data_IF_997647354581
#
_entry.id   IF_997647354581
#
_cell.length_a   1.000
_cell.length_b   1.000
_cell.length_c   1.000
_cell.angle_alpha   90.00
_cell.angle_beta   90.00
_cell.angle_gamma   90.00
#
_symmetry.space_group_name_H-M   'P 1'
#
loop_
_entity.id
_entity.type
_entity.pdbx_description
1 polymer ?
#
# COMPACT_ATOMS: atom_id res chain seq x y z
N UNK A 1 5.24 16.32 -0.97
CA UNK A 1 4.72 14.84 -0.15
C UNK A 1 3.79 14.34 -0.99
N UNK A 2 3.42 13.59 -0.82
CA UNK A 2 2.46 12.96 -1.70
C UNK A 2 1.24 12.96 -0.77
N UNK A 3 0.04 12.88 -1.92
CA UNK A 3 -1.42 12.93 -0.61
C UNK A 3 -1.90 11.25 -0.82
N UNK A 4 -2.05 10.67 0.24
CA UNK A 4 -2.70 9.48 0.66
C UNK A 4 -4.37 9.83 0.40
N UNK A 5 -5.03 9.12 -0.78
CA UNK A 5 -6.66 9.04 -0.72
C UNK A 5 -7.06 7.56 -0.69
N UNK A 6 -7.83 7.62 0.61
CA UNK A 6 -8.56 6.00 1.01
C UNK A 6 -9.91 6.14 0.34
N UNK A 7 -10.38 5.06 -0.60
CA UNK A 7 -11.15 4.61 -1.05
C UNK A 7 -11.97 3.90 0.26
N UNK A 8 -13.34 3.81 0.48
CA UNK A 8 -14.12 3.08 1.24
C UNK A 8 -13.70 1.75 1.52
N UNK A 9 -13.81 0.89 0.63
CA UNK A 9 -13.56 -0.10 0.32
C UNK A 9 -12.37 -0.79 0.91
N UNK A 10 -11.25 0.06 0.83
CA UNK A 10 -9.80 -0.02 1.44
C UNK A 10 -9.96 0.08 2.66
N UNK A 11 -10.47 0.77 3.61
CA UNK A 11 -10.49 1.35 4.68
C UNK A 11 -11.16 0.05 5.36
N UNK A 12 -12.22 -0.57 4.81
CA UNK A 12 -12.78 -1.84 5.37
C UNK A 12 -12.00 -3.09 5.50
N UNK A 13 -11.02 -2.99 4.28
CA UNK A 13 -10.02 -4.07 4.44
C UNK A 13 -8.71 -3.99 5.12
N UNK A 14 -8.74 -2.71 5.39
CA UNK A 14 -7.24 -2.69 6.39
C UNK A 14 -7.70 -2.37 7.49
N UNK A 15 -8.90 -2.47 7.87
CA UNK A 15 -9.43 -2.94 9.37
C UNK A 15 -9.47 -4.06 9.72
N UNK A 16 -9.93 -4.54 9.04
CA UNK A 16 -9.84 -6.22 9.49
C UNK A 16 -8.99 -6.63 8.92
N UNK A 17 -8.03 -6.47 8.47
CA UNK A 17 -6.45 -6.72 8.30
C UNK A 17 -5.73 -6.51 9.74
N UNK A 18 -5.87 -5.29 10.06
CA UNK A 18 -5.17 -4.61 11.13
C UNK A 18 -5.62 -5.86 12.60
N UNK A 19 -7.17 -5.51 12.38
CA UNK A 19 -7.39 -6.41 13.22
C UNK A 19 -7.16 -7.93 13.50
N UNK A 20 -6.62 -8.46 12.33
CA UNK A 20 -5.85 -10.17 12.27
C UNK A 20 -4.17 -10.18 12.38
N UNK A 21 -3.80 -8.75 12.75
CA UNK A 21 -2.56 -8.46 13.14
C UNK A 21 -1.99 -7.55 13.22
N UNK A 22 -2.50 -7.31 14.53
CA UNK A 22 -2.32 -6.08 15.93
C UNK A 22 -0.57 -5.82 15.40
N UNK A 23 0.18 -7.27 15.32
CA UNK A 23 1.78 -7.08 16.04
C UNK A 23 2.20 -6.11 14.62
N UNK A 24 1.16 -5.41 13.61
CA UNK A 24 1.79 -5.14 12.29
C UNK A 24 1.49 -3.47 12.68
N UNK A 25 0.68 -3.28 13.26
CA UNK A 25 0.68 -1.54 13.43
C UNK A 25 1.16 -0.77 13.61
N UNK A 26 2.41 -0.76 13.80
CA UNK A 26 3.47 0.11 13.67
C UNK A 26 4.04 0.17 12.59
N UNK A 27 4.26 -0.65 12.12
CA UNK A 27 5.20 -1.24 10.54
C UNK A 27 4.04 -0.54 9.68
N UNK A 28 3.00 -0.71 9.98
CA UNK A 28 1.74 0.01 8.78
C UNK A 28 1.91 1.36 8.60
N UNK A 29 1.75 1.66 10.15
CA UNK A 29 1.83 3.59 10.05
C UNK A 29 2.88 3.81 9.61
N UNK A 30 4.23 3.25 9.66
CA UNK A 30 5.61 3.91 9.51
C UNK A 30 5.14 3.59 7.58
N UNK A 31 4.78 2.51 7.10
CA UNK A 31 4.72 1.95 5.71
C UNK A 31 3.77 3.28 4.74
N UNK A 32 2.78 3.64 5.81
CA UNK A 32 1.66 4.75 5.08
C UNK A 32 2.95 6.66 4.94
N UNK A 33 3.33 6.50 6.76
CA UNK A 33 4.09 7.62 6.68
C UNK A 33 5.43 8.22 5.57
N UNK A 34 6.14 6.84 5.12
CA UNK A 34 7.03 6.99 3.99
C UNK A 34 6.35 6.56 2.53
N UNK A 35 5.34 6.52 2.19
CA UNK A 35 4.11 7.08 1.06
C UNK A 35 3.83 8.36 1.14
N UNK A 36 3.69 9.43 2.14
CA UNK A 36 3.29 10.08 2.03
C UNK A 36 4.50 11.29 1.92
N UNK A 37 6.01 10.97 2.69
CA UNK A 37 7.33 11.72 2.39
C UNK A 37 7.90 11.18 1.03
N UNK A 38 7.61 9.96 0.61
CA UNK A 38 8.64 9.72 -0.28
C UNK A 38 8.20 8.30 -0.89
N UNK A 39 7.04 7.98 -2.04
CA UNK A 39 6.72 6.54 -2.57
C UNK A 39 7.89 6.06 -2.72
N UNK A 40 8.79 6.58 -3.17
CA UNK A 40 10.30 6.04 -4.29
C UNK A 40 11.10 5.30 -2.90
N UNK A 41 11.07 5.79 -1.52
CA UNK A 41 11.88 5.65 -0.63
C UNK A 41 12.00 3.60 -0.51
N UNK A 42 13.44 3.47 -0.54
CA UNK A 42 13.88 2.14 -1.29
C UNK A 42 13.52 0.46 -0.14
N UNK A 43 12.91 1.40 1.17
CA UNK A 43 12.25 0.43 2.02
C UNK A 43 10.69 0.23 1.54
N UNK A 44 9.75 0.59 0.51
CA UNK A 44 8.81 0.72 0.16
C UNK A 44 8.39 -0.44 -0.89
N UNK A 45 9.93 -0.39 -1.26
CA UNK A 45 10.25 -1.95 -2.68
C UNK A 45 8.39 -1.14 -3.92
N UNK A 46 8.38 0.07 -4.05
CA UNK A 46 7.53 0.26 -4.80
C UNK A 46 8.27 -0.21 -6.58
N UNK A 47 6.94 -1.20 -6.76
CA UNK A 47 7.06 -1.77 -8.48
C UNK A 47 5.89 -2.04 -8.93
N UNK A 48 5.64 -1.75 -10.14
CA UNK A 48 4.75 -1.77 -10.56
C UNK A 48 3.96 -3.25 -11.15
N UNK A 49 2.90 -3.70 -10.96
CA UNK A 49 2.34 -4.72 -10.67
C UNK A 49 2.39 -5.35 -12.44
N UNK A 50 2.55 -6.18 -12.70
CA UNK A 50 2.11 -7.43 -14.57
C UNK A 50 0.75 -7.74 -14.53
N UNK A 51 0.24 -7.75 -15.82
CA UNK A 51 -0.65 -8.57 -16.14
C UNK A 51 -1.88 -7.72 -15.92
N UNK A 52 -2.76 -8.34 -15.68
CA UNK A 52 -4.21 -7.75 -15.54
C UNK A 52 -4.28 -6.52 -14.42
N UNK A 53 -3.50 -6.49 -13.51
CA UNK A 53 -3.10 -5.66 -12.61
C UNK A 53 -2.25 -4.56 -12.86
N UNK A 54 -1.47 -4.12 -13.77
CA UNK A 54 -0.71 -3.36 -14.38
C UNK A 54 -0.61 -2.07 -14.58
N UNK A 55 -1.78 -1.70 -13.99
CA UNK A 55 -2.51 -0.42 -13.72
C UNK A 55 -1.95 -0.17 -11.90
N UNK A 56 -1.56 -1.03 -11.29
CA UNK A 56 -1.51 -0.75 -10.03
C UNK A 56 0.17 -1.35 -9.60
N UNK A 57 -0.01 -0.53 -8.45
CA UNK A 57 1.51 -0.54 -7.98
C UNK A 57 1.78 -1.40 -6.68
N UNK A 58 2.81 -1.61 -6.08
CA UNK A 58 2.33 -2.71 -4.61
C UNK A 58 3.95 -2.04 -3.86
N UNK A 59 3.76 -1.42 -2.55
CA UNK A 59 4.52 -1.53 -1.56
C UNK A 59 4.64 -2.69 -0.42
N UNK A 60 6.23 -2.87 -0.11
CA UNK A 60 5.88 -3.22 1.20
C UNK A 60 5.79 -2.88 2.70
N UNK A 61 4.63 -3.92 3.49
CA UNK A 61 4.72 -2.99 4.51
C UNK A 61 5.95 -3.78 5.65
N UNK A 62 5.98 -5.29 4.90
CA UNK A 62 7.29 -6.41 5.67
C UNK A 62 7.52 -7.54 4.26
N UNK A 63 8.34 -8.34 4.27
CA UNK A 63 8.41 -9.58 3.54
C UNK A 63 7.13 -10.48 3.35
N UNK A 64 6.29 -10.26 4.10
CA UNK A 64 5.25 -11.15 3.82
C UNK A 64 3.42 -9.94 3.16
N UNK A 65 3.58 -8.84 3.96
CA UNK A 65 2.50 -8.23 3.83
C UNK A 65 2.86 -6.78 2.57
N UNK A 66 1.63 -6.87 1.77
CA UNK A 66 1.79 -5.70 0.86
C UNK A 66 0.59 -4.53 0.85
N UNK A 67 0.97 -3.87 0.34
CA UNK A 67 -0.41 -2.20 -0.25
C UNK A 67 -0.35 -2.60 -1.52
N UNK A 68 -1.52 -3.03 -2.27
CA UNK A 68 -1.74 -2.72 -4.00
C UNK A 68 -2.57 -1.45 -3.96
N UNK A 69 -1.75 -0.25 -5.04
CA UNK A 69 -2.07 0.95 -4.65
C UNK A 69 -2.39 1.72 -6.76
N UNK A 70 -3.01 2.70 -6.36
CA UNK A 70 -2.95 3.27 -7.58
C UNK A 70 -1.70 4.49 -7.64
N UNK A 71 -1.25 4.69 -8.59
CA UNK A 71 0.18 5.97 -8.17
C UNK A 71 -0.08 7.11 -9.20
N UNK A 72 -0.91 8.30 -9.23
CA UNK A 72 -0.52 9.19 -10.66
C UNK A 72 0.51 10.22 -9.79
N UNK A 73 1.58 9.69 -11.00
CA UNK A 73 3.01 10.34 -10.41
C UNK A 73 2.92 11.41 -10.37
N UNK A 74 2.29 12.02 -11.51
CA UNK A 74 2.20 13.80 -11.88
C UNK A 74 1.93 14.35 -10.81
N UNK A 75 0.33 13.75 -10.60
CA UNK A 75 -0.25 14.62 -9.25
C UNK A 75 0.22 14.62 -7.95
N UNK A 76 1.18 13.43 -7.73
CA UNK A 76 2.01 12.93 -6.62
C UNK A 76 0.53 12.55 -5.58
N UNK A 77 -0.22 11.63 -6.36
CA UNK A 77 -1.53 11.11 -4.92
C UNK A 77 -1.09 9.71 -5.09
N UNK A 78 -1.51 9.26 -4.24
CA UNK A 78 -1.39 7.49 -3.70
C UNK A 78 -2.78 7.11 -3.70
N UNK A 79 -3.09 6.21 -3.71
CA UNK A 79 -4.84 5.49 -3.45
C UNK A 79 -4.66 4.19 -3.32
N UNK A 80 -4.61 3.61 -1.84
CA UNK A 80 -4.66 2.37 -1.96
C UNK A 80 -5.80 1.90 -2.26
N UNK A 81 -5.88 0.42 -2.72
CA UNK A 81 -6.67 -0.52 -3.05
C UNK A 81 -6.87 -1.81 -2.57
N UNK A 82 -6.03 -2.04 -2.00
CA UNK A 82 -5.87 -3.41 -1.35
C UNK A 82 -4.80 -3.74 -0.20
N UNK A 83 -4.89 -4.75 0.39
CA UNK A 83 -3.80 -5.12 1.34
C UNK A 83 -3.73 -6.46 1.91
N UNK A 84 -2.81 -7.02 2.11
CA UNK A 84 -2.84 -9.02 2.31
C UNK A 84 -1.41 -9.07 2.11
N UNK A 85 -1.36 -10.45 1.52
CA UNK A 85 0.23 -11.39 1.04
C UNK A 85 0.03 -11.01 0.13
N UNK A 86 0.63 -11.76 -0.71
CA UNK A 86 1.38 -11.06 -2.05
C UNK A 86 0.21 -12.30 -3.01
N UNK A 87 -0.46 -13.15 -2.37
CA UNK A 87 -1.75 -14.07 -3.26
C UNK A 87 -2.88 -13.20 -2.93
N UNK A 88 -3.07 -12.69 -1.87
CA UNK A 88 -4.18 -12.18 -1.42
C UNK A 88 -4.23 -10.85 -2.32
N UNK A 89 -2.71 -10.29 -2.54
CA UNK A 89 -3.55 -8.43 -3.55
C UNK A 89 -3.22 -8.65 -4.90
N UNK A 90 -2.54 -9.95 -5.46
CA UNK A 90 -1.75 -10.40 -6.70
C UNK A 90 -2.59 -11.36 -7.39
#
# INVERSE_FOLDING_TARGET
MAEIRYADGYIKRARRFIKKHPELIPQYEKTLRLLELNPFHPSLRLHRLHGRLSELYSVSINILYRISLFFFIEDDVVVPVDIGSHDEVY
#
